data_IF_218549480970
#
_entry.id   IF_218549480970
#
_cell.length_a   1.000
_cell.length_b   1.000
_cell.length_c   1.000
_cell.angle_alpha   90.00
_cell.angle_beta   90.00
_cell.angle_gamma   90.00
#
_symmetry.space_group_name_H-M   'P 1'
#
loop_
_entity.id
_entity.type
_entity.pdbx_description
1 polymer ?
#
# COMPACT_ATOMS: atom_id res chain seq x y z
N UNK A 1 15.77 3.80 -9.35
CA UNK A 1 16.77 4.43 -9.36
C UNK A 1 16.98 5.37 -7.59
N UNK A 2 17.64 5.25 -7.37
CA UNK A 2 18.50 5.79 -5.99
C UNK A 2 19.28 7.28 -6.59
N UNK A 3 18.95 8.17 -6.16
CA UNK A 3 19.42 9.36 -5.82
C UNK A 3 20.01 9.78 -4.79
N UNK A 4 20.84 9.91 -4.75
CA UNK A 4 22.38 10.76 -3.06
C UNK A 4 21.98 12.13 -3.01
N UNK A 5 21.62 12.60 -2.51
CA UNK A 5 21.41 13.59 -2.23
C UNK A 5 22.70 14.25 -1.16
N UNK A 6 23.90 15.29 -1.49
CA UNK A 6 24.80 15.64 -0.75
C UNK A 6 24.52 17.56 -0.25
N UNK A 7 24.40 17.47 0.56
CA UNK A 7 24.24 19.23 1.40
C UNK A 7 25.57 19.53 2.28
N UNK A 8 26.55 19.53 1.77
CA UNK A 8 27.88 19.74 2.64
C UNK A 8 28.42 21.42 3.48
N UNK A 9 27.19 22.41 2.42
CA UNK A 9 27.77 23.59 2.92
C UNK A 9 26.44 24.40 3.65
N UNK A 10 25.40 23.35 4.16
CA UNK A 10 23.83 24.42 4.34
C UNK A 10 23.88 23.06 5.39
N UNK A 11 23.40 24.27 6.74
CA UNK A 11 23.38 23.74 7.94
C UNK A 11 22.06 24.50 8.10
N UNK A 12 20.86 24.34 8.89
CA UNK A 12 20.28 22.95 9.61
C UNK A 12 20.86 21.62 8.27
N UNK A 13 20.82 20.54 8.47
CA UNK A 13 20.77 19.50 7.74
C UNK A 13 19.16 18.63 8.00
N UNK A 14 18.26 19.20 7.05
CA UNK A 14 16.69 18.01 7.20
C UNK A 14 16.43 17.36 5.84
N UNK A 15 15.78 16.45 6.71
CA UNK A 15 15.23 15.44 6.15
C UNK A 15 13.74 14.93 6.37
N UNK A 16 13.09 14.70 5.44
CA UNK A 16 11.70 13.81 5.53
C UNK A 16 11.82 12.71 5.90
N UNK A 17 11.24 11.57 6.43
CA UNK A 17 10.83 10.34 6.05
C UNK A 17 9.61 9.98 5.19
N UNK A 18 9.23 9.43 4.67
CA UNK A 18 7.42 8.72 4.39
C UNK A 18 7.57 7.57 5.40
N UNK A 19 6.52 7.36 5.96
CA UNK A 19 6.04 6.35 6.26
C UNK A 19 6.46 5.12 5.84
N UNK A 20 6.54 3.90 6.13
CA UNK A 20 6.96 2.60 6.04
C UNK A 20 8.82 2.68 5.11
N UNK A 21 9.22 3.59 5.21
CA UNK A 21 10.29 3.64 3.89
C UNK A 21 11.22 3.01 4.89
N UNK A 22 11.03 2.63 6.24
CA UNK A 22 11.82 2.15 7.55
C UNK A 22 11.63 0.85 8.26
N UNK A 23 12.46 -0.15 8.15
CA UNK A 23 11.60 -1.13 9.15
C UNK A 23 11.32 -0.63 10.80
N UNK A 24 10.35 -0.70 11.32
CA UNK A 24 9.93 -0.29 12.51
C UNK A 24 10.48 -1.10 13.54
N UNK A 25 11.58 -0.65 14.43
CA UNK A 25 12.12 -1.02 15.31
C UNK A 25 11.49 -1.55 17.07
N UNK A 26 12.13 -2.49 17.62
CA UNK A 26 11.10 -2.63 18.74
C UNK A 26 11.78 -1.22 19.76
N UNK A 27 11.21 -0.67 20.55
CA UNK A 27 11.58 0.24 21.06
C UNK A 27 12.69 -0.20 22.17
N UNK A 28 13.45 0.84 22.57
CA UNK A 28 14.66 0.44 23.42
C UNK A 28 14.30 1.08 24.70
N UNK A 29 13.92 0.32 25.61
CA UNK A 29 12.83 0.93 27.33
C UNK A 29 14.52 1.50 27.80
N UNK A 30 15.75 1.35 27.65
CA UNK A 30 16.91 1.66 27.88
C UNK A 30 17.39 3.32 27.85
N UNK A 31 16.80 3.74 26.58
CA UNK A 31 17.15 5.15 26.11
C UNK A 31 16.32 5.60 26.79
N UNK A 32 16.79 6.91 27.19
CA UNK A 32 16.12 8.32 27.89
C UNK A 32 16.68 9.45 26.79
N UNK A 33 15.40 9.68 26.68
CA UNK A 33 15.58 10.74 25.86
C UNK A 33 15.10 12.57 26.49
N UNK A 34 16.08 13.55 26.45
CA UNK A 34 15.25 14.81 26.87
C UNK A 34 14.19 15.34 26.42
N UNK A 35 13.36 16.19 26.87
CA UNK A 35 11.92 16.46 26.12
C UNK A 35 12.25 18.10 26.87
N UNK A 36 12.77 19.02 25.04
CA UNK A 36 12.91 20.29 25.32
C UNK A 36 11.48 20.84 24.77
N UNK A 37 10.96 21.62 25.58
CA UNK A 37 9.65 22.19 25.16
C UNK A 37 9.52 23.74 24.75
N UNK A 38 9.82 24.04 23.87
CA UNK A 38 10.11 25.88 23.47
C UNK A 38 8.54 26.27 22.77
N UNK A 39 8.69 27.39 23.62
CA UNK A 39 7.57 28.39 23.54
C UNK A 39 7.75 29.59 22.54
N UNK A 40 7.63 29.10 21.29
CA UNK A 40 7.50 30.13 20.27
C UNK A 40 6.14 31.11 20.17
N UNK A 41 6.51 32.63 20.42
CA UNK A 41 4.94 33.42 20.50
C UNK A 41 5.35 33.96 18.29
N UNK A 42 3.99 33.85 18.03
CA UNK A 42 3.95 34.02 16.51
C UNK A 42 3.48 35.27 16.78
N UNK A 43 4.29 36.06 15.90
CA UNK A 43 2.84 37.33 15.54
C UNK A 43 2.66 37.67 14.17
N UNK A 44 1.69 38.13 13.86
CA UNK A 44 0.14 38.46 12.56
C UNK A 44 1.48 38.32 11.14
N UNK A 45 2.48 39.34 11.57
CA UNK A 45 3.71 39.22 10.15
C UNK A 45 4.24 38.40 10.00
N UNK A 46 4.97 37.61 10.75
CA UNK A 46 5.41 36.27 10.87
C UNK A 46 4.58 35.38 9.67
N UNK A 47 3.50 35.35 8.92
CA UNK A 47 2.80 34.55 8.78
C UNK A 47 2.93 35.35 6.91
N UNK A 48 3.59 34.72 6.27
CA UNK A 48 3.30 35.67 4.51
C UNK A 48 2.05 34.75 4.26
N UNK A 49 1.16 34.06 4.18
CA UNK A 49 0.28 33.57 4.01
C UNK A 49 -0.84 33.24 5.12
N UNK A 50 -2.21 33.26 4.57
CA UNK A 50 -3.49 32.95 5.73
C UNK A 50 -4.24 31.82 5.36
N UNK A 51 -4.75 30.58 6.48
CA UNK A 51 -4.86 29.93 5.20
C UNK A 51 -6.66 30.28 5.66
N UNK A 52 -7.32 30.58 4.49
CA UNK A 52 -8.41 30.96 4.22
C UNK A 52 -9.85 29.45 4.05
N UNK A 53 -9.43 28.66 4.24
CA UNK A 53 -10.42 27.53 3.89
C UNK A 53 -9.19 26.21 4.12
N UNK A 54 -10.12 25.16 4.69
CA UNK A 54 -9.60 23.75 4.80
C UNK A 54 -10.58 22.41 4.33
N UNK A 55 -10.49 21.95 3.49
CA UNK A 55 -11.32 21.07 2.84
C UNK A 55 -10.48 19.58 3.15
N UNK A 56 -11.38 18.87 4.12
CA UNK A 56 -10.65 17.30 4.14
C UNK A 56 -11.82 16.66 3.41
N UNK A 57 -11.51 15.92 2.81
CA UNK A 57 -12.07 14.67 2.58
C UNK A 57 -11.64 13.09 3.57
N UNK A 58 -12.55 12.77 4.06
CA UNK A 58 -12.79 11.82 5.22
C UNK A 58 -12.21 10.67 4.38
N UNK A 59 -10.78 10.02 4.26
CA UNK A 59 -9.96 8.86 4.06
C UNK A 59 -11.46 7.99 3.73
N UNK A 60 -11.60 7.30 2.89
CA UNK A 60 -12.64 6.07 2.89
C UNK A 60 -11.72 4.63 2.90
N UNK A 61 -10.30 4.49 2.54
CA UNK A 61 -9.79 3.30 2.64
C UNK A 61 -8.24 3.76 3.40
N UNK A 62 -7.84 2.87 4.59
CA UNK A 62 -6.31 3.26 5.02
C UNK A 62 -5.69 1.76 4.56
N UNK A 63 -4.62 2.34 3.26
CA UNK A 63 -4.29 1.24 2.47
C UNK A 63 -2.60 1.17 3.60
N UNK A 64 -2.16 2.41 4.01
CA UNK A 64 -1.21 2.45 4.62
C UNK A 64 -1.09 1.63 6.09
N UNK A 65 -1.91 1.91 7.15
CA UNK A 65 -1.94 1.04 8.16
C UNK A 65 -2.90 -0.34 8.04
N UNK A 66 -3.00 -0.75 6.65
CA UNK A 66 -3.79 -2.17 6.58
C UNK A 66 -2.31 -3.31 7.03
N UNK A 67 -3.08 -4.40 7.55
CA UNK A 67 -2.18 -5.36 7.91
C UNK A 67 -1.98 -6.15 6.94
N UNK A 68 -3.31 -6.13 6.13
CA UNK A 68 -3.16 -7.36 4.87
C UNK A 68 -3.77 -6.37 4.04
N UNK A 69 -3.86 -6.76 2.34
CA UNK A 69 -4.00 -6.30 1.87
C UNK A 69 -4.29 -7.31 0.14
N UNK A 70 -5.69 -6.96 -0.26
CA UNK A 70 -6.16 -7.93 -1.32
C UNK A 70 -6.16 -6.86 -2.46
N UNK A 71 -5.52 -6.80 -3.65
CA UNK A 71 -5.14 -5.76 -4.69
C UNK A 71 -5.83 -7.01 -6.29
N UNK A 72 -6.70 -5.67 -6.72
CA UNK A 72 -6.78 -6.28 -8.14
C UNK A 72 -6.18 -5.47 -9.12
N UNK A 73 -5.66 -6.62 -10.61
CA UNK A 73 -4.84 -6.01 -11.57
C UNK A 73 -6.22 -5.65 -12.66
N UNK A 74 -5.71 -4.80 -13.85
CA UNK A 74 -6.32 -4.85 -15.06
C UNK A 74 -7.00 -6.16 -15.15
N UNK A 75 -6.10 -7.44 -14.92
CA UNK A 75 -6.57 -9.21 -14.84
C UNK A 75 -7.79 -9.45 -14.44
N UNK A 76 -8.47 -8.45 -13.63
CA UNK A 76 -9.63 -9.04 -13.20
C UNK A 76 -11.19 -8.70 -13.92
N UNK A 77 -10.14 -8.09 -15.34
CA UNK A 77 -11.23 -8.17 -16.39
C UNK A 77 -12.36 -6.92 -16.31
N UNK A 78 -13.23 -6.28 -15.26
CA UNK A 78 -14.23 -5.81 -15.33
C UNK A 78 -13.95 -5.16 -13.85
N UNK A 79 -15.94 -4.08 -13.70
CA UNK A 79 -16.05 -4.08 -12.50
C UNK A 79 -16.68 -5.11 -11.88
N UNK A 80 -17.76 -5.51 -12.34
CA UNK A 80 -18.69 -6.43 -11.90
C UNK A 80 -17.54 -7.91 -11.20
N UNK A 81 -16.78 -7.79 -11.87
CA UNK A 81 -15.62 -9.09 -11.24
C UNK A 81 -14.48 -8.29 -10.49
N UNK A 82 -14.66 -7.49 -10.24
CA UNK A 82 -13.83 -6.94 -9.26
C UNK A 82 -14.35 -7.23 -7.54
N UNK A 83 -15.51 -7.58 -7.84
CA UNK A 83 -15.96 -8.33 -6.24
C UNK A 83 -15.62 -9.35 -5.83
N UNK A 84 -14.91 -10.17 -6.97
CA UNK A 84 -14.23 -11.31 -5.83
C UNK A 84 -12.44 -10.76 -5.70
N UNK A 85 -12.61 -9.60 -5.35
CA UNK A 85 -11.39 -8.60 -4.74
C UNK A 85 -12.08 -8.52 -3.63
N UNK A 86 -13.09 -7.62 -3.66
CA UNK A 86 -13.93 -7.39 -2.08
C UNK A 86 -14.21 -8.87 -1.70
N UNK A 87 -14.95 -9.68 -2.23
CA UNK A 87 -14.93 -10.88 -1.36
C UNK A 87 -13.55 -11.81 -0.98
N UNK A 88 -12.81 -11.99 -1.27
CA UNK A 88 -11.54 -12.25 -0.76
C UNK A 88 -10.89 -11.17 0.37
N UNK A 89 -10.97 -10.03 0.06
CA UNK A 89 -10.95 -9.14 1.29
C UNK A 89 -11.36 -9.69 2.42
N UNK A 90 -12.86 -9.52 2.31
CA UNK A 90 -13.96 -9.32 3.03
C UNK A 90 -13.45 -10.80 4.37
N UNK A 91 -13.16 -12.22 3.23
CA UNK A 91 -12.73 -13.46 3.83
C UNK A 91 -11.36 -13.50 4.75
N UNK A 92 -10.24 -12.18 4.22
CA UNK A 92 -9.24 -12.11 5.34
C UNK A 92 -9.22 -11.07 6.32
N UNK A 93 -10.19 -10.36 6.31
CA UNK A 93 -10.13 -9.44 7.38
C UNK A 93 -9.10 -8.23 6.52
N UNK A 94 -8.85 -7.79 5.06
CA UNK A 94 -8.08 -7.21 4.27
C UNK A 94 -8.47 -5.97 4.05
N UNK A 95 -7.97 -4.77 3.52
CA UNK A 95 -8.25 -3.78 2.76
C UNK A 95 -8.07 -3.90 1.53
N UNK A 96 -9.03 -3.40 0.80
CA UNK A 96 -8.88 -3.30 -0.83
C UNK A 96 -7.89 -2.76 -1.69
N UNK A 97 -6.89 -2.83 -2.51
CA UNK A 97 -6.44 -2.33 -3.20
C UNK A 97 -6.84 -2.37 -4.61
N UNK A 98 -5.68 -1.67 -5.78
CA UNK A 98 -5.90 -1.90 -6.93
C UNK A 98 -4.26 -1.29 -7.56
N UNK A 99 -4.07 -1.85 -8.84
CA UNK A 99 -3.14 -1.34 -10.03
C UNK A 99 -4.08 -0.21 -10.36
N UNK A 100 -2.88 0.83 -11.13
CA UNK A 100 -3.53 1.88 -11.84
C UNK A 100 -4.09 1.36 -12.91
N UNK A 101 -4.14 0.07 -13.56
CA UNK A 101 -4.69 -0.64 -14.73
C UNK A 101 -6.19 -0.31 -14.07
N UNK A 102 -6.51 -1.19 -13.03
CA UNK A 102 -7.84 -1.05 -12.46
C UNK A 102 -8.44 -0.05 -12.21
N UNK A 103 -8.15 0.55 -12.17
CA UNK A 103 -8.16 2.40 -11.64
C UNK A 103 -8.87 3.00 -12.64
N UNK A 104 -7.66 3.32 -13.96
CA UNK A 104 -8.21 3.88 -15.23
C UNK A 104 -9.46 3.09 -15.75
N UNK A 105 -9.26 1.94 -15.82
CA UNK A 105 -10.65 1.32 -16.04
C UNK A 105 -12.28 1.06 -15.27
N UNK A 106 -12.05 2.04 -14.52
CA UNK A 106 -13.10 2.56 -13.79
C UNK A 106 -13.93 1.10 -12.82
N UNK A 107 -12.68 0.03 -12.27
CA UNK A 107 -13.37 -1.01 -11.95
C UNK A 107 -13.30 -0.37 -10.00
N UNK A 108 -12.61 0.74 -9.82
CA UNK A 108 -12.72 1.22 -8.16
C UNK A 108 -11.96 2.40 -8.49
N UNK A 109 -12.41 3.13 -7.00
CA UNK A 109 -11.82 4.52 -6.99
C UNK A 109 -10.13 4.32 -6.65
N UNK A 110 -9.72 5.83 -7.35
CA UNK A 110 -8.17 6.15 -6.96
C UNK A 110 -8.12 6.28 -5.41
N UNK A 111 -8.27 6.01 -4.99
CA UNK A 111 -7.83 5.75 -3.33
C UNK A 111 -7.49 4.88 -2.64
N UNK A 112 -8.20 3.42 -4.11
CA UNK A 112 -7.47 2.42 -3.84
C UNK A 112 -6.05 1.89 -4.61
N UNK A 113 -5.64 2.68 -5.06
CA UNK A 113 -4.88 2.44 -5.98
C UNK A 113 -3.09 2.68 -4.94
N UNK A 114 -3.05 0.93 -5.16
CA UNK A 114 -0.98 1.00 -4.85
C UNK A 114 -0.01 1.00 -5.97
N UNK A 115 1.14 1.82 -5.87
CA UNK A 115 2.17 1.74 -6.71
C UNK A 115 2.62 3.52 -6.64
N UNK A 116 3.70 4.08 -7.50
CA UNK A 116 4.69 4.91 -7.10
C UNK A 116 3.42 5.99 -7.13
N UNK A 117 2.45 6.22 -8.08
CA UNK A 117 1.56 7.48 -8.21
C UNK A 117 0.21 7.49 -7.58
N UNK A 118 0.18 6.22 -6.62
CA UNK A 118 -0.59 6.00 -5.49
C UNK A 118 0.03 6.29 -4.20
N UNK A 119 -0.72 5.30 -3.28
CA UNK A 119 -0.35 4.61 -2.05
C UNK A 119 0.77 3.51 -1.83
N UNK A 120 1.93 3.80 -1.57
CA UNK A 120 3.09 2.94 -1.06
C UNK A 120 2.42 2.49 0.52
N UNK A 121 2.50 0.98 -0.02
CA UNK A 121 1.94 -0.01 1.50
C UNK A 121 3.03 -0.69 1.33
N UNK A 122 3.24 -1.46 3.01
CA UNK A 122 4.07 -2.34 3.51
C UNK A 122 3.27 -3.55 4.51
N UNK A 123 2.28 -3.76 3.88
CA UNK A 123 1.54 -5.23 4.64
C UNK A 123 2.35 -5.95 5.34
N UNK A 124 1.62 -6.67 6.02
CA UNK A 124 2.54 -8.58 6.30
C UNK A 124 2.11 -9.41 5.43
N UNK A 125 0.75 -9.11 4.76
CA UNK A 125 0.35 -9.77 3.60
C UNK A 125 -0.38 -8.65 2.38
N UNK A 126 0.41 -9.37 1.37
CA UNK A 126 -0.23 -8.81 0.01
C UNK A 126 -0.52 -9.71 -0.83
N UNK A 127 -1.65 -9.48 -1.58
CA UNK A 127 -2.14 -10.60 -2.18
C UNK A 127 -2.62 -9.82 -3.56
N UNK A 128 -2.02 -10.09 -4.52
CA UNK A 128 -2.10 -9.48 -6.26
C UNK A 128 -2.66 -10.42 -7.01
N UNK A 129 -4.09 -10.12 -7.76
CA UNK A 129 -5.07 -10.96 -7.87
C UNK A 129 -4.66 -10.16 -9.64
N UNK A 130 -4.33 -10.71 -11.13
CA UNK A 130 -4.57 -10.07 -11.96
C UNK A 130 -3.95 -8.90 -12.22
N UNK A 131 -2.66 -8.72 -11.26
CA UNK A 131 -1.52 -7.90 -11.49
C UNK A 131 -0.29 -8.04 -12.67
N UNK A 132 -0.32 -7.76 -13.47
CA UNK A 132 1.04 -7.82 -14.25
C UNK A 132 2.42 -7.58 -13.27
N UNK A 133 2.49 -6.64 -12.23
CA UNK A 133 3.56 -6.20 -11.78
C UNK A 133 4.63 -5.31 -12.49
N UNK A 134 3.91 -4.42 -13.24
CA UNK A 134 4.83 -3.17 -13.59
C UNK A 134 5.79 -2.42 -12.61
N UNK A 135 6.85 -1.80 -13.05
CA UNK A 135 7.73 -1.55 -12.17
C UNK A 135 7.18 -0.47 -11.06
N UNK A 136 6.27 0.30 -12.15
CA UNK A 136 5.50 1.37 -10.94
C UNK A 136 4.11 0.89 -10.00
N UNK A 137 3.93 -0.35 -10.09
CA UNK A 137 2.95 -1.17 -9.33
C UNK A 137 3.85 -1.32 -7.98
N UNK A 138 5.03 -2.37 -8.63
CA UNK A 138 6.29 -2.61 -7.43
C UNK A 138 6.39 -2.17 -6.33
N UNK A 139 7.22 -0.95 -7.48
CA UNK A 139 7.64 0.06 -5.93
C UNK A 139 6.76 0.45 -5.09
N UNK A 140 5.47 -0.04 -4.94
CA UNK A 140 4.30 0.33 -3.96
C UNK A 140 4.04 -0.32 -3.09
N UNK A 141 4.27 -2.04 -3.62
CA UNK A 141 4.53 -3.19 -2.66
C UNK A 141 5.47 -3.93 -2.40
N UNK A 142 6.20 -3.76 -3.56
CA UNK A 142 7.14 -5.31 -3.32
C UNK A 142 7.71 -5.02 -1.84
N UNK A 143 7.87 -4.07 -0.93
CA UNK A 143 8.60 -4.31 0.29
C UNK A 143 7.74 -5.18 1.26
N UNK A 144 6.77 -5.73 0.96
CA UNK A 144 5.20 -6.31 1.89
C UNK A 144 6.14 -7.80 2.34
N UNK A 145 5.82 -8.08 3.47
CA UNK A 145 6.32 -8.77 4.08
C UNK A 145 6.22 -10.56 3.55
N UNK A 146 4.91 -10.40 3.06
CA UNK A 146 4.60 -11.98 1.97
C UNK A 146 3.55 -11.09 1.26
N UNK A 147 4.46 -11.84 -0.23
CA UNK A 147 3.17 -11.56 -1.50
C UNK A 147 2.88 -12.53 -1.80
N UNK A 148 1.75 -12.64 -2.26
CA UNK A 148 0.99 -13.73 -2.96
C UNK A 148 0.39 -13.19 -4.21
N UNK A 149 1.03 -14.02 -5.15
CA UNK A 149 0.53 -13.38 -6.86
C UNK A 149 -0.67 -14.68 -7.25
N UNK A 150 -1.69 -13.95 -8.00
CA UNK A 150 -2.50 -15.01 -8.95
C UNK A 150 -2.39 -14.45 -9.96
N UNK A 151 -2.17 -15.00 -11.23
CA UNK A 151 -2.43 -14.53 -12.59
C UNK A 151 -2.21 -15.63 -13.93
N UNK A 152 -2.83 -15.82 -14.86
CA UNK A 152 -3.04 -16.26 -15.75
C UNK A 152 -2.04 -16.50 -16.66
N UNK A 153 -0.77 -15.94 -16.54
CA UNK A 153 0.03 -14.97 -17.26
C UNK A 153 0.84 -15.69 -16.50
N UNK A 154 1.34 -16.95 -16.97
CA UNK A 154 3.16 -17.49 -15.74
C UNK A 154 4.19 -16.78 -16.42
N UNK A 155 4.68 -15.76 -16.95
CA UNK A 155 5.46 -14.79 -17.10
C UNK A 155 5.42 -13.69 -16.65
N UNK A 156 4.22 -13.36 -16.02
CA UNK A 156 3.68 -12.04 -15.49
C UNK A 156 4.91 -11.85 -14.70
N UNK A 157 5.55 -10.09 -14.95
CA UNK A 157 6.72 -9.72 -13.96
C UNK A 157 6.55 -9.91 -12.37
N UNK A 158 5.25 -9.82 -12.02
CA UNK A 158 4.83 -10.02 -10.59
C UNK A 158 5.30 -11.18 -10.17
N UNK A 159 5.35 -12.57 -10.83
CA UNK A 159 6.04 -13.37 -10.13
C UNK A 159 7.28 -13.51 -9.79
N UNK A 160 7.95 -11.85 -10.11
CA UNK A 160 9.18 -12.12 -9.90
C UNK A 160 9.99 -11.56 -8.19
N UNK A 161 8.45 -10.90 -8.20
CA UNK A 161 8.31 -10.09 -6.74
C UNK A 161 7.43 -10.80 -5.78
N UNK A 162 6.59 -12.15 -5.79
CA UNK A 162 5.86 -12.95 -5.15
C UNK A 162 6.85 -14.42 -4.51
N UNK A 163 6.65 -14.31 -3.21
CA UNK A 163 6.80 -15.44 -2.41
C UNK A 163 5.72 -16.83 -2.39
N UNK A 164 5.00 -16.49 -3.52
CA UNK A 164 3.88 -17.73 -3.59
C UNK A 164 3.64 -17.29 -4.67
N UNK A 165 3.34 -17.95 -6.00
CA UNK A 165 2.62 -17.81 -6.98
C UNK A 165 1.78 -18.90 -7.57
N UNK A 166 0.38 -18.48 -7.67
CA UNK A 166 -0.83 -19.66 -8.36
C UNK A 166 -1.08 -19.01 -9.84
N UNK A 167 -0.95 -19.78 -10.53
CA UNK A 167 -1.02 -19.80 -12.15
C UNK A 167 -1.82 -20.39 -12.17
N UNK A 168 -3.30 -19.46 -12.52
CA UNK A 168 -4.30 -19.84 -12.88
C UNK A 168 -5.62 -18.61 -12.93
N UNK A 169 -7.09 -19.19 -13.33
CA UNK A 169 -8.03 -17.96 -13.63
C UNK A 169 -8.57 -17.60 -12.14
N UNK A 170 -8.35 -16.37 -12.22
CA UNK A 170 -8.88 -15.99 -10.80
C UNK A 170 -10.37 -16.33 -10.46
N UNK A 171 -11.32 -16.05 -11.41
CA UNK A 171 -12.84 -16.79 -11.07
C UNK A 171 -12.72 -18.46 -10.89
N UNK A 172 -11.99 -19.13 -10.33
CA UNK A 172 -11.81 -20.37 -9.70
C UNK A 172 -10.31 -19.90 -8.84
N UNK A 173 -9.30 -19.75 -8.90
CA UNK A 173 -8.43 -19.95 -7.76
C UNK A 173 -8.81 -19.04 -6.65
N UNK A 174 -9.65 -17.73 -6.58
CA UNK A 174 -10.04 -16.97 -5.55
C UNK A 174 -11.27 -17.39 -4.48
N UNK A 175 -12.71 -18.06 -5.13
CA UNK A 175 -13.50 -18.88 -4.49
C UNK A 175 -12.82 -20.07 -3.77
N UNK A 176 -11.68 -21.14 -4.22
CA UNK A 176 -11.09 -21.86 -3.75
C UNK A 176 -10.80 -21.21 -2.70
N UNK A 177 -9.77 -20.27 -2.24
CA UNK A 177 -8.96 -19.71 -1.58
C UNK A 177 -9.78 -19.00 -0.65
N UNK A 178 -11.00 -18.70 -0.72
CA UNK A 178 -11.94 -18.52 -0.19
C UNK A 178 -12.61 -19.42 1.27
N UNK A 179 -13.12 -20.38 0.23
CA UNK A 179 -13.54 -21.89 0.86
C UNK A 179 -12.71 -22.48 2.20
N UNK A 180 -11.27 -22.79 1.44
CA UNK A 180 -10.17 -23.01 2.51
C UNK A 180 -9.83 -21.89 3.85
N UNK A 181 -10.01 -20.74 2.99
CA UNK A 181 -10.40 -19.59 4.69
C UNK A 181 -11.14 -20.03 5.48
N UNK A 182 -12.51 -20.18 5.45
CA UNK A 182 -13.69 -20.44 5.92
C UNK A 182 -13.84 -21.81 6.96
N UNK A 183 -12.99 -22.62 5.92
CA UNK A 183 -13.01 -24.16 6.58
C UNK A 183 -11.50 -24.06 7.26
N UNK A 184 -10.80 -23.19 8.00
CA UNK A 184 -9.83 -23.25 8.71
C UNK A 184 -10.27 -23.42 10.19
N UNK A 185 -10.06 -24.56 10.88
CA UNK A 185 -10.11 -24.16 12.47
C UNK A 185 -9.63 -22.59 12.94
N UNK A 186 -10.52 -22.00 14.00
CA UNK A 186 -10.01 -20.98 14.07
C UNK A 186 -9.08 -21.49 15.60
N UNK A 187 -8.08 -21.31 15.52
CA UNK A 187 -6.89 -21.48 16.71
C UNK A 187 -7.53 -20.10 17.55
#
# INVERSE_FOLDING_TARGET
IIATIINPERWPQMATVREGVMPLREPNMQRKGELVVEKVQFVEDDFAVKLVERHREPRRVNLKGARTIVAGGGGVGSKQNFRLIHDLAGALGAAVGASRAAVDGGFIDKAHQVGQTGTTVRPALYVACGISGAIQHRAGMEESAKIVAINWDREAPIFGVAHYGIVGDLNQVIPMMIKAIKERPKE
#
